data_IF_655028858217
#
_entry.id   IF_655028858217
#
_cell.length_a   1.000
_cell.length_b   1.000
_cell.length_c   1.000
_cell.angle_alpha   90.00
_cell.angle_beta   90.00
_cell.angle_gamma   90.00
#
_symmetry.space_group_name_H-M   'P 1'
#
loop_
_entity.id
_entity.type
_entity.pdbx_description
1 polymer ?
#
# COMPACT_ATOMS: atom_id res chain seq x y z
N UNK A 1 -21.69 31.74 -34.28
CA UNK A 1 -20.21 32.06 -33.72
C UNK A 1 -19.67 33.45 -33.15
N UNK A 2 -19.77 33.81 -32.01
CA UNK A 2 -18.68 34.88 -31.73
C UNK A 2 -17.57 34.47 -30.76
N UNK A 3 -16.61 34.23 -30.84
CA UNK A 3 -15.04 33.48 -29.84
C UNK A 3 -15.02 35.19 -29.24
N UNK A 4 -15.18 34.53 -27.53
CA UNK A 4 -14.78 35.37 -26.48
C UNK A 4 -13.37 35.31 -25.96
N UNK A 5 -12.77 36.21 -26.72
CA UNK A 5 -11.72 36.40 -26.36
C UNK A 5 -10.92 37.18 -25.06
N UNK A 6 -11.17 36.35 -23.94
CA UNK A 6 -10.82 36.60 -22.52
C UNK A 6 -9.13 37.12 -22.63
N UNK A 7 -8.68 38.61 -22.25
CA UNK A 7 -7.35 38.83 -22.15
C UNK A 7 -7.27 38.96 -20.99
N UNK A 8 -6.39 38.01 -20.18
CA UNK A 8 -5.88 37.76 -19.02
C UNK A 8 -4.72 38.44 -18.92
N UNK A 9 -4.93 39.73 -18.18
CA UNK A 9 -3.49 40.24 -17.57
C UNK A 9 -2.77 39.88 -16.45
N UNK A 10 -1.79 39.19 -16.83
CA UNK A 10 -0.83 38.61 -15.85
C UNK A 10 0.32 39.47 -15.44
N UNK A 11 -0.02 39.51 -13.88
CA UNK A 11 0.99 40.60 -13.18
C UNK A 11 1.97 39.75 -12.81
N UNK A 12 3.36 39.89 -13.50
CA UNK A 12 4.77 39.52 -13.08
C UNK A 12 4.86 40.43 -11.39
N UNK A 13 4.27 39.81 -10.47
CA UNK A 13 5.13 40.14 -9.28
C UNK A 13 6.31 39.15 -8.96
N UNK A 14 8.04 39.21 -8.87
CA UNK A 14 8.69 38.75 -8.73
C UNK A 14 9.38 38.45 -7.00
N UNK A 15 8.96 37.42 -6.86
CA UNK A 15 9.56 37.24 -5.02
C UNK A 15 9.78 35.77 -5.08
N UNK A 16 10.86 35.42 -5.01
CA UNK A 16 11.68 34.28 -4.92
C UNK A 16 12.39 33.45 -3.52
N UNK A 17 12.18 32.43 -3.53
CA UNK A 17 12.90 31.78 -2.42
C UNK A 17 11.39 31.53 -0.87
N UNK A 18 11.23 30.50 -0.65
CA UNK A 18 11.94 28.98 -0.70
C UNK A 18 10.99 28.15 -0.98
N UNK A 19 11.31 26.94 -1.73
CA UNK A 19 10.38 25.80 -1.50
C UNK A 19 11.16 24.55 -0.67
N UNK A 20 10.72 25.08 0.70
CA UNK A 20 10.60 23.81 1.75
C UNK A 20 9.60 22.51 1.05
N UNK A 21 9.85 21.24 0.42
CA UNK A 21 9.98 20.52 0.47
C UNK A 21 8.45 19.58 0.53
N UNK A 22 7.76 19.84 -0.99
CA UNK A 22 6.23 19.05 -0.74
C UNK A 22 7.42 17.55 -1.31
N UNK A 23 7.25 17.04 -0.21
CA UNK A 23 7.49 15.55 -0.77
C UNK A 23 6.41 15.15 -1.02
N UNK A 24 6.04 14.92 -2.12
CA UNK A 24 5.21 14.13 -2.91
C UNK A 24 5.57 12.99 -3.04
N UNK A 25 5.32 11.83 -1.83
CA UNK A 25 5.06 10.56 -1.65
C UNK A 25 4.26 10.03 -2.66
N UNK A 26 4.66 9.55 -4.29
CA UNK A 26 4.25 9.10 -5.11
C UNK A 26 3.06 8.24 -4.73
N UNK A 27 1.56 8.46 -5.38
CA UNK A 27 0.21 7.71 -4.24
C UNK A 27 1.01 6.02 -4.98
N UNK A 28 1.13 5.45 -3.90
CA UNK A 28 1.03 3.61 -4.31
C UNK A 28 -0.51 3.46 -4.85
N UNK A 29 -0.91 3.72 -6.07
CA UNK A 29 -2.14 3.71 -6.93
C UNK A 29 -1.40 2.65 -7.82
N UNK A 30 -1.61 1.56 -7.69
CA UNK A 30 -1.49 0.30 -8.50
C UNK A 30 -1.82 -1.20 -8.02
N UNK A 31 -2.29 -0.75 -6.70
CA UNK A 31 -2.80 -2.48 -6.03
C UNK A 31 -4.79 -2.54 -5.60
N UNK A 32 -4.83 -1.03 -5.83
CA UNK A 32 -6.61 -0.66 -5.21
C UNK A 32 -7.53 -1.08 -5.92
N UNK A 33 -7.61 -2.11 -6.81
CA UNK A 33 -8.73 -2.08 -7.66
C UNK A 33 -8.97 -3.90 -7.36
N UNK A 34 -7.85 -4.61 -7.07
CA UNK A 34 -8.22 -6.04 -7.16
C UNK A 34 -8.30 -6.59 -5.66
N UNK A 35 -7.58 -5.68 -4.46
CA UNK A 35 -8.08 -5.95 -3.02
C UNK A 35 -8.70 -4.59 -2.68
N UNK A 36 -9.81 -4.53 -2.44
CA UNK A 36 -10.82 -3.36 -1.78
C UNK A 36 -11.68 -4.00 -0.59
N UNK A 37 -11.31 -4.69 -0.03
CA UNK A 37 -11.57 -5.04 1.84
C UNK A 37 -11.46 -3.98 2.83
N UNK A 38 -10.53 -2.67 2.51
CA UNK A 38 -10.37 -1.73 3.94
C UNK A 38 -10.20 -0.63 2.68
N UNK A 39 -10.25 0.75 3.08
CA UNK A 39 -10.39 1.98 2.39
C UNK A 39 -8.17 2.27 2.53
N UNK A 40 -7.79 2.56 2.05
CA UNK A 40 -5.91 2.78 2.09
C UNK A 40 -5.81 3.59 3.02
N UNK A 41 -6.53 4.44 3.39
CA UNK A 41 -6.70 5.30 4.49
C UNK A 41 -6.79 4.62 5.60
N UNK A 42 -7.17 3.83 6.13
CA UNK A 42 -7.85 3.05 7.26
C UNK A 42 -6.40 2.50 8.09
N UNK A 43 -5.81 1.42 7.02
CA UNK A 43 -4.59 0.56 7.48
C UNK A 43 -4.47 0.37 9.15
N UNK A 44 -5.15 -0.65 9.34
CA UNK A 44 -4.87 -0.69 10.97
C UNK A 44 -3.85 -1.50 11.19
N UNK A 45 -3.53 -1.18 12.81
CA UNK A 45 -2.36 -2.43 12.95
C UNK A 45 -3.15 -3.78 12.95
N UNK A 46 -2.76 -5.00 12.25
CA UNK A 46 -3.17 -6.30 12.68
C UNK A 46 -2.26 -7.09 12.86
N UNK A 47 -3.21 -7.70 14.54
CA UNK A 47 -2.89 -8.55 15.01
C UNK A 47 -2.53 -10.34 14.90
N UNK A 48 -1.73 -10.82 15.61
CA UNK A 48 -2.06 -12.24 15.25
C UNK A 48 -3.57 -12.94 15.71
N UNK A 49 -3.94 -13.53 15.18
CA UNK A 49 -5.43 -13.68 15.36
C UNK A 49 -6.57 -12.55 15.27
N UNK A 50 -6.46 -11.57 14.91
CA UNK A 50 -7.51 -10.92 14.78
C UNK A 50 -7.95 -11.00 13.02
N UNK A 51 -9.33 -11.14 13.11
CA UNK A 51 -9.95 -11.55 11.83
C UNK A 51 -10.96 -10.10 11.77
N UNK A 52 -11.20 -10.54 10.06
CA UNK A 52 -12.15 -9.44 9.53
C UNK A 52 -11.69 -8.55 8.53
N UNK A 53 -11.96 -7.80 7.77
CA UNK A 53 -11.92 -6.70 6.32
C UNK A 53 -10.50 -6.56 6.48
N UNK A 54 -9.90 -6.42 8.10
CA UNK A 54 -8.24 -5.99 7.28
C UNK A 54 -7.42 -7.27 6.76
N UNK A 55 -7.69 -8.23 7.92
CA UNK A 55 -7.08 -9.64 7.64
C UNK A 55 -7.28 -10.33 6.43
N UNK A 56 -8.29 -10.03 5.76
CA UNK A 56 -8.96 -10.21 4.09
C UNK A 56 -7.97 -9.20 3.46
N UNK A 57 -7.67 -7.94 3.23
CA UNK A 57 -7.16 -7.34 2.79
C UNK A 57 -5.86 -7.59 2.66
N UNK A 58 -5.08 -8.02 4.19
CA UNK A 58 -3.62 -8.54 4.09
C UNK A 58 -3.56 -9.90 3.25
N UNK A 59 -4.28 -10.90 3.18
CA UNK A 59 -4.52 -11.79 2.40
C UNK A 59 -4.56 -12.03 1.20
N UNK A 60 -5.24 -10.61 0.25
CA UNK A 60 -5.09 -10.64 -0.96
C UNK A 60 -4.31 -10.31 -1.57
N UNK A 61 -3.77 -9.06 -1.08
CA UNK A 61 -2.21 -8.47 -0.86
C UNK A 61 -1.27 -9.48 -0.98
N UNK A 62 -1.18 -10.14 -0.46
CA UNK A 62 -0.02 -11.36 -0.46
C UNK A 62 -0.07 -12.11 -1.42
N UNK A 63 -1.62 -12.22 -1.79
CA UNK A 63 -1.85 -13.79 -3.06
C UNK A 63 -1.06 -13.03 -4.28
N UNK A 64 -1.80 -11.79 -4.38
CA UNK A 64 -1.34 -10.74 -5.59
C UNK A 64 0.25 -9.82 -6.13
N UNK A 65 0.37 -9.47 -4.98
CA UNK A 65 1.24 -8.62 -4.95
C UNK A 65 2.53 -9.09 -4.05
N UNK A 66 2.51 -9.90 -3.50
CA UNK A 66 3.35 -10.00 -2.32
C UNK A 66 5.05 -11.19 -2.82
N UNK A 67 4.12 -12.01 -3.93
CA UNK A 67 4.91 -13.02 -4.74
C UNK A 67 4.86 -14.31 -3.75
N UNK A 68 4.78 -14.23 -2.74
CA UNK A 68 4.38 -15.68 -1.41
C UNK A 68 4.03 -16.88 -2.16
N UNK A 69 4.90 -17.97 -2.49
CA UNK A 69 3.82 -19.48 -2.54
C UNK A 69 3.43 -19.94 -1.05
N UNK A 70 2.73 -20.61 -0.62
CA UNK A 70 1.31 -21.08 -2.00
C UNK A 70 0.10 -19.68 -1.74
N UNK A 71 -0.57 -19.44 -2.83
CA UNK A 71 -1.93 -19.09 -2.48
C UNK A 71 -2.60 -19.23 -0.86
N UNK A 72 -2.58 -18.32 -0.30
CA UNK A 72 -3.74 -18.96 0.80
C UNK A 72 -5.40 -18.64 0.53
N UNK A 73 -6.00 -18.72 1.69
CA UNK A 73 -7.50 -18.16 1.57
C UNK A 73 -7.35 -16.67 1.93
N UNK A 74 -8.63 -16.33 1.36
CA UNK A 74 -8.54 -15.29 1.60
C UNK A 74 -10.19 -14.90 2.44
N UNK A 75 -10.37 -15.50 3.24
CA UNK A 75 -11.57 -15.83 4.14
C UNK A 75 -11.47 -14.42 5.09
N UNK A 76 -10.39 -13.55 5.68
CA UNK A 76 -10.64 -12.64 6.79
C UNK A 76 -10.32 -13.10 7.99
N UNK A 77 -9.71 -14.74 7.75
CA UNK A 77 -9.38 -15.26 9.19
C UNK A 77 -8.34 -15.20 9.59
N UNK A 78 -7.33 -14.80 10.05
CA UNK A 78 -5.70 -14.43 11.04
C UNK A 78 -5.31 -16.06 11.72
N UNK A 79 -4.97 -16.76 10.43
CA UNK A 79 -5.08 -18.71 10.93
C UNK A 79 -3.58 -19.00 10.60
N UNK A 80 -2.98 -20.08 11.07
CA UNK A 80 -1.60 -20.09 10.51
C UNK A 80 -0.97 -20.00 9.60
N UNK A 81 -1.74 -20.06 8.25
CA UNK A 81 -1.53 -20.05 6.88
C UNK A 81 -1.44 -18.57 6.62
N UNK A 82 -1.76 -17.70 7.33
CA UNK A 82 -1.97 -16.17 7.19
C UNK A 82 -0.76 -15.80 7.85
N UNK A 83 0.11 -16.35 9.21
CA UNK A 83 0.66 -16.28 9.60
C UNK A 83 2.02 -16.34 9.40
N UNK A 84 2.12 -17.29 8.64
CA UNK A 84 3.36 -17.69 7.92
C UNK A 84 3.29 -16.68 7.05
N UNK A 85 2.83 -16.64 5.96
CA UNK A 85 2.49 -15.48 4.61
C UNK A 85 3.27 -13.86 4.93
N UNK A 86 2.42 -13.94 5.93
CA UNK A 86 2.86 -12.62 6.45
C UNK A 86 4.53 -12.41 7.54
N UNK A 87 5.03 -13.52 7.94
CA UNK A 87 5.81 -13.54 8.19
C UNK A 87 7.18 -13.69 7.09
N UNK A 88 6.62 -14.49 6.04
CA UNK A 88 7.81 -14.40 5.16
C UNK A 88 7.77 -13.07 4.37
N UNK A 89 6.87 -11.65 4.06
CA UNK A 89 6.98 -10.46 3.62
C UNK A 89 7.58 -10.11 4.53
N UNK A 90 7.11 -9.77 5.80
CA UNK A 90 8.35 -9.41 6.53
C UNK A 90 9.98 -9.96 6.49
N UNK A 91 10.30 -10.78 6.29
CA UNK A 91 11.53 -11.39 6.17
C UNK A 91 11.85 -10.71 5.14
N UNK A 92 11.14 -11.17 4.00
CA UNK A 92 11.76 -11.10 2.59
C UNK A 92 12.04 -9.45 2.17
N UNK A 93 11.37 -8.55 3.25
CA UNK A 93 11.79 -7.30 3.10
C UNK A 93 12.72 -6.76 4.18
N UNK A 94 13.41 -7.37 5.30
CA UNK A 94 14.40 -7.34 6.51
C UNK A 94 13.60 -6.74 7.00
N UNK A 95 11.83 -6.82 7.13
CA UNK A 95 11.61 -6.41 9.00
C UNK A 95 11.69 -7.48 9.99
N UNK A 96 11.23 -6.94 11.36
CA UNK A 96 11.06 -8.02 12.13
C UNK A 96 9.68 -8.82 12.05
N UNK A 97 9.97 -9.98 11.62
CA UNK A 97 9.05 -11.12 11.30
C UNK A 97 8.17 -11.73 12.70
N UNK A 98 7.22 -10.21 13.68
CA UNK A 98 6.70 -10.76 14.31
C UNK A 98 5.40 -11.13 13.99
N UNK A 99 4.72 -11.01 12.96
CA UNK A 99 3.14 -11.43 12.43
C UNK A 99 2.47 -10.23 12.45
N UNK A 100 2.70 -9.02 13.07
CA UNK A 100 1.81 -8.09 13.14
C UNK A 100 2.15 -6.94 11.85
N UNK A 101 1.10 -6.86 11.32
CA UNK A 101 0.81 -6.01 10.05
C UNK A 101 0.75 -4.57 10.31
N UNK A 102 1.82 -4.18 11.17
CA UNK A 102 1.84 -3.01 11.24
C UNK A 102 2.10 -1.70 9.96
N UNK A 103 2.50 -0.28 9.93
CA UNK A 103 2.98 1.10 9.00
C UNK A 103 3.82 0.05 8.27
N UNK A 104 4.36 -0.40 8.06
CA UNK A 104 5.66 -0.75 7.68
C UNK A 104 5.36 -2.15 6.68
N UNK A 105 5.26 -3.18 7.74
CA UNK A 105 4.70 -4.08 6.72
C UNK A 105 3.12 -3.96 5.35
N UNK A 106 2.56 -2.57 6.14
CA UNK A 106 1.36 -2.55 5.02
C UNK A 106 2.18 -1.61 3.69
N UNK A 107 3.05 -1.10 3.82
CA UNK A 107 3.86 -0.52 2.72
C UNK A 107 4.03 -1.36 2.08
N UNK A 108 4.86 -2.87 2.41
CA UNK A 108 5.76 -3.26 1.74
C UNK A 108 4.78 -4.15 0.79
N UNK A 109 3.45 -4.62 1.45
CA UNK A 109 2.13 -5.61 0.81
C UNK A 109 1.91 -4.49 -0.80
N UNK A 110 1.68 -3.23 -0.39
CA UNK A 110 1.31 -2.54 -1.68
C UNK A 110 2.38 -2.11 -2.89
N UNK A 111 3.91 -2.65 -1.86
CA UNK A 111 5.28 -2.26 -2.80
C UNK A 111 5.36 -3.17 -2.62
N UNK A 112 5.72 -4.79 -3.38
CA UNK A 112 6.38 -5.73 -3.54
C UNK A 112 7.68 -5.22 -4.03
N UNK A 113 8.73 -5.90 -3.36
CA UNK A 113 10.30 -5.72 -3.69
C UNK A 113 10.41 -6.86 -5.19
N UNK A 114 10.72 -6.68 -6.33
CA UNK A 114 10.66 -7.42 -7.36
C UNK A 114 11.55 -8.61 -7.04
N UNK A 115 12.22 -8.25 -5.89
CA UNK A 115 13.20 -9.85 -5.32
C UNK A 115 12.33 -10.87 -4.64
N UNK A 116 11.29 -10.48 -4.03
CA UNK A 116 10.15 -11.01 -3.68
C UNK A 116 9.70 -11.68 -4.29
N UNK A 117 9.10 -11.16 -5.39
CA UNK A 117 8.44 -11.85 -6.96
C UNK A 117 9.08 -12.62 -7.51
N UNK A 118 10.04 -12.43 -7.47
CA UNK A 118 11.11 -13.32 -8.58
C UNK A 118 11.93 -14.84 -8.57
N UNK A 119 11.17 -15.39 -7.33
CA UNK A 119 11.91 -16.71 -6.94
C UNK A 119 10.75 -17.85 -7.24
#
# INVERSE_FOLDING_TARGET
MPKITAKVTMVLSSTALAFAGLTAAAPAASAESLCNYISDSARPTVYVNQDGTATKQVQCLINWYSGYPPIIAVDGDYGPATYTAIKWVQNCHNLVDDGIVGNQTWAKLYSPWARCASS
#
